data_IF_513004384896
#
_entry.id   IF_513004384896
#
_cell.length_a   1.000
_cell.length_b   1.000
_cell.length_c   1.000
_cell.angle_alpha   90.00
_cell.angle_beta   90.00
_cell.angle_gamma   90.00
#
_symmetry.space_group_name_H-M   'P 1'
#
loop_
_entity.id
_entity.type
_entity.pdbx_description
1 polymer ?
#
# COMPACT_ATOMS: atom_id res chain seq x y z
N UNK A 1 21.82 -22.46 6.68
CA UNK A 1 20.34 -22.09 6.19
C UNK A 1 20.11 -20.98 7.68
N UNK A 2 20.10 -19.60 7.55
CA UNK A 2 19.43 -19.03 8.86
C UNK A 2 17.98 -19.28 9.16
N UNK A 3 17.69 -19.46 10.15
CA UNK A 3 16.36 -20.13 10.67
C UNK A 3 15.30 -18.29 10.45
N UNK A 4 14.98 -18.19 9.29
CA UNK A 4 14.07 -17.17 9.22
C UNK A 4 12.78 -17.46 9.53
N UNK A 5 12.69 -16.44 11.26
CA UNK A 5 11.48 -16.69 12.01
C UNK A 5 10.58 -15.46 11.40
N UNK A 6 9.25 -15.73 11.43
CA UNK A 6 8.20 -13.86 11.68
C UNK A 6 8.91 -13.11 12.20
N UNK A 7 9.72 -12.18 12.29
CA UNK A 7 10.32 -11.28 13.25
C UNK A 7 9.48 -9.62 13.00
N UNK A 8 9.20 -8.72 13.90
CA UNK A 8 8.37 -7.92 13.61
C UNK A 8 9.61 -6.94 13.13
N UNK A 9 9.72 -6.12 11.81
CA UNK A 9 10.46 -5.29 11.27
C UNK A 9 10.56 -3.66 12.04
N UNK A 10 9.36 -3.23 12.02
CA UNK A 10 9.06 -1.98 12.61
C UNK A 10 7.28 -1.76 13.10
N UNK A 11 7.38 -0.65 13.68
CA UNK A 11 5.72 -0.19 14.08
C UNK A 11 5.47 1.36 13.96
N UNK A 12 4.50 1.76 12.64
CA UNK A 12 4.77 3.42 12.24
C UNK A 12 3.47 3.65 12.94
N UNK A 13 3.60 4.50 14.10
CA UNK A 13 2.43 5.45 14.18
C UNK A 13 2.04 6.31 13.44
N UNK A 14 0.94 6.88 13.07
CA UNK A 14 0.61 8.06 12.57
C UNK A 14 -0.35 8.99 12.91
N UNK A 15 -0.16 10.14 12.45
CA UNK A 15 -1.14 11.11 13.28
C UNK A 15 -2.84 11.27 13.32
N UNK A 16 -2.66 10.78 11.75
CA UNK A 16 -4.23 10.27 11.77
C UNK A 16 -4.42 9.35 11.17
N UNK A 17 -5.91 8.71 10.72
CA UNK A 17 -6.12 7.78 9.97
C UNK A 17 -5.72 7.52 8.92
N UNK A 18 -5.11 6.20 8.56
CA UNK A 18 -4.65 5.79 7.33
C UNK A 18 -6.02 5.69 5.97
N UNK A 19 -6.17 5.86 4.72
CA UNK A 19 -6.77 6.17 3.88
C UNK A 19 -6.55 5.54 3.07
N UNK A 20 -5.40 5.65 2.70
CA UNK A 20 -4.87 4.60 1.45
C UNK A 20 -3.11 4.17 1.27
N UNK A 21 -2.69 2.95 1.39
CA UNK A 21 -1.58 3.40 0.99
C UNK A 21 -1.40 2.34 -0.59
N UNK A 22 0.25 3.29 -0.85
CA UNK A 22 0.83 2.72 -2.41
C UNK A 22 2.36 2.41 -2.00
N UNK A 23 2.99 1.83 -3.05
CA UNK A 23 4.15 1.12 -2.79
C UNK A 23 4.93 1.25 -3.45
N UNK A 24 6.07 1.86 -3.50
CA UNK A 24 7.98 1.70 -4.37
C UNK A 24 8.41 0.55 -4.33
N UNK A 25 8.50 -0.65 -4.44
CA UNK A 25 9.13 -1.62 -4.25
C UNK A 25 10.43 -1.67 -4.93
N UNK A 26 11.11 -0.51 -6.01
CA UNK A 26 12.01 -0.78 -6.40
C UNK A 26 12.79 -0.04 -5.26
N UNK A 27 12.35 1.04 -4.86
CA UNK A 27 12.99 2.04 -3.81
C UNK A 27 12.85 1.56 -2.40
N UNK A 28 11.93 0.30 -2.56
CA UNK A 28 11.66 0.10 -1.22
C UNK A 28 10.62 1.42 0.21
N UNK A 29 10.00 2.31 -0.78
CA UNK A 29 9.05 2.93 -0.59
C UNK A 29 7.32 2.74 0.19
N UNK A 30 6.98 3.47 1.04
CA UNK A 30 5.68 2.96 0.77
C UNK A 30 4.90 4.62 1.78
N UNK A 31 4.33 5.02 0.21
CA UNK A 31 3.42 6.25 0.37
C UNK A 31 2.13 5.85 1.47
N UNK A 32 1.31 6.76 2.02
CA UNK A 32 0.75 6.71 3.20
C UNK A 32 -0.25 7.82 3.08
N UNK A 33 -0.95 8.12 2.46
CA UNK A 33 -2.17 8.86 2.97
C UNK A 33 -2.74 8.80 3.79
N UNK A 34 -3.16 9.73 4.78
CA UNK A 34 -4.07 9.92 6.09
C UNK A 34 -4.66 11.07 6.81
N UNK A 35 -6.08 10.76 6.66
CA UNK A 35 -6.80 11.91 6.91
C UNK A 35 -7.09 12.84 8.50
N UNK A 36 -7.47 13.53 8.60
CA UNK A 36 -7.60 14.69 9.56
C UNK A 36 -9.16 14.52 10.02
N UNK A 37 -9.46 13.81 10.69
CA UNK A 37 -11.04 13.62 11.29
C UNK A 37 -11.58 15.10 11.06
N UNK A 38 -11.22 16.22 11.62
CA UNK A 38 -12.01 16.93 12.45
C UNK A 38 -11.74 17.90 10.82
N UNK A 39 -10.24 18.30 9.95
CA UNK A 39 -10.64 19.19 8.86
C UNK A 39 -10.89 18.60 7.46
N UNK A 40 -10.95 17.38 7.57
CA UNK A 40 -10.92 16.31 6.42
C UNK A 40 -9.54 16.49 5.79
N UNK A 41 -8.42 16.95 5.59
CA UNK A 41 -7.47 17.47 5.23
C UNK A 41 -6.77 16.49 4.46
N UNK A 42 -6.30 16.13 3.72
CA UNK A 42 -5.58 14.64 3.59
C UNK A 42 -3.31 15.04 3.91
N UNK A 43 -3.04 14.38 4.54
CA UNK A 43 -1.80 14.59 4.84
C UNK A 43 -0.91 13.33 4.76
N UNK A 44 0.02 13.25 3.59
CA UNK A 44 0.77 12.59 2.91
C UNK A 44 2.41 12.15 3.64
N UNK A 45 2.93 11.20 4.13
CA UNK A 45 4.00 10.28 4.86
C UNK A 45 4.02 9.03 3.70
N UNK A 46 5.64 9.27 3.84
CA UNK A 46 6.27 8.03 3.02
C UNK A 46 7.55 7.34 3.87
N UNK A 47 7.15 6.15 4.21
CA UNK A 47 8.49 5.47 5.15
C UNK A 47 9.43 4.53 3.82
N UNK A 48 10.33 4.22 4.90
CA UNK A 48 11.09 2.65 3.89
C UNK A 48 10.65 2.05 4.46
N UNK A 49 11.24 0.49 3.59
CA UNK A 49 10.84 -0.28 4.33
C UNK A 49 11.28 -0.96 5.98
N UNK A 50 12.12 -0.13 6.37
CA UNK A 50 12.75 -0.57 7.80
C UNK A 50 12.08 0.26 8.62
N UNK A 51 10.85 1.01 8.24
CA UNK A 51 10.01 1.62 9.16
C UNK A 51 10.65 3.21 9.29
N UNK A 52 11.50 4.04 8.62
CA UNK A 52 12.27 5.22 8.65
C UNK A 52 11.57 6.60 7.91
N UNK A 53 11.20 7.29 8.70
CA UNK A 53 10.13 8.25 7.79
C UNK A 53 10.75 9.23 6.91
N UNK A 54 10.73 9.33 5.65
CA UNK A 54 10.85 9.73 4.87
C UNK A 54 11.16 11.28 4.26
N UNK A 55 9.31 11.22 4.62
CA UNK A 55 8.26 12.36 4.56
C UNK A 55 7.44 12.12 5.78
N UNK A 56 7.27 12.96 6.07
CA UNK A 56 6.10 13.21 7.44
C UNK A 56 4.82 14.31 7.29
N UNK A 57 3.87 14.05 7.49
CA UNK A 57 2.60 14.68 7.61
C UNK A 57 2.83 16.06 6.44
N UNK A 58 2.74 15.84 5.29
CA UNK A 58 3.39 16.44 4.32
C UNK A 58 1.47 17.09 3.65
N UNK A 59 1.12 18.17 4.31
CA UNK A 59 0.11 18.43 4.02
C UNK A 59 -0.62 18.99 2.63
N UNK A 60 -1.64 18.22 1.76
CA UNK A 60 -2.57 18.49 0.66
C UNK A 60 -2.91 19.68 0.27
N UNK A 61 -2.44 20.11 -1.07
CA UNK A 61 -3.25 21.78 -1.08
C UNK A 61 -4.05 22.17 -0.88
N UNK A 62 -5.31 21.53 -1.13
CA UNK A 62 -6.67 21.40 -0.51
C UNK A 62 -7.14 19.68 -0.14
N UNK A 63 -8.54 19.40 0.30
CA UNK A 63 -9.37 18.23 0.29
C UNK A 63 -9.27 17.48 -0.43
N UNK A 64 -9.54 17.87 -1.88
CA UNK A 64 -9.70 17.21 -2.82
C UNK A 64 -8.19 15.94 -3.18
N UNK A 65 -7.35 16.19 -2.43
CA UNK A 65 -6.20 15.79 -3.22
C UNK A 65 -6.00 14.75 -2.80
N UNK A 66 -5.38 13.69 -3.16
CA UNK A 66 -5.51 12.24 -2.52
C UNK A 66 -4.16 11.56 -3.13
N UNK A 67 -3.84 10.20 -2.32
CA UNK A 67 -2.58 9.74 -3.41
C UNK A 67 -2.92 9.03 -4.65
N UNK A 68 -2.26 8.93 -5.59
CA UNK A 68 -2.16 8.61 -6.64
C UNK A 68 -1.25 7.49 -6.66
N UNK A 69 0.18 7.50 -6.28
CA UNK A 69 1.23 6.72 -6.51
C UNK A 69 2.58 7.03 -6.03
N UNK A 70 3.37 6.03 -5.42
CA UNK A 70 4.61 6.45 -5.69
C UNK A 70 5.76 5.60 -6.34
N UNK A 71 6.93 6.35 -7.00
CA UNK A 71 7.43 5.62 -7.96
C UNK A 71 8.89 6.67 -8.20
N UNK A 72 9.96 6.39 -8.16
CA UNK A 72 11.09 7.25 -8.90
C UNK A 72 11.31 7.77 -7.39
N UNK A 73 11.17 7.23 -6.08
CA UNK A 73 11.33 8.33 -4.99
C UNK A 73 10.35 9.80 -4.93
N UNK A 74 9.46 9.34 -5.80
CA UNK A 74 8.34 10.80 -6.52
C UNK A 74 7.20 10.53 -5.59
N UNK A 75 6.17 11.31 -4.38
CA UNK A 75 4.99 11.48 -4.12
C UNK A 75 3.94 11.49 -5.47
N UNK A 76 3.05 10.85 -5.88
CA UNK A 76 2.83 11.79 -6.91
C UNK A 76 1.02 11.37 -6.81
N UNK A 77 0.38 12.91 -6.47
CA UNK A 77 -1.31 13.43 -5.98
C UNK A 77 -1.67 14.01 -7.17
N UNK A 78 -2.92 13.83 -7.10
CA UNK A 78 -4.16 13.56 -7.46
C UNK A 78 -5.11 14.63 -7.19
N UNK A 79 -5.57 15.88 -7.92
CA UNK A 79 -7.09 16.21 -7.16
C UNK A 79 -8.17 15.42 -7.86
N UNK A 80 -9.06 14.66 -6.95
CA UNK A 80 -10.24 14.44 -7.27
C UNK A 80 -11.28 15.41 -7.62
N UNK A 81 -12.04 14.85 -9.01
CA UNK A 81 -13.11 16.44 -9.31
C UNK A 81 -14.80 15.39 -9.26
N UNK A 82 -15.59 15.94 -8.39
CA UNK A 82 -16.58 15.38 -8.32
C UNK A 82 -17.74 15.94 -9.46
N UNK A 83 -17.31 16.73 -9.95
CA UNK A 83 -18.44 16.89 -11.37
C UNK A 83 -17.92 17.42 -12.53
N UNK A 84 -16.81 17.91 -12.84
CA UNK A 84 -16.34 18.39 -14.16
C UNK A 84 -14.53 18.27 -14.14
N UNK A 85 -14.29 18.11 -15.49
CA UNK A 85 -12.59 18.26 -15.93
C UNK A 85 -12.21 19.24 -15.34
N UNK A 86 -12.70 20.48 -15.16
CA UNK A 86 -12.15 21.48 -14.89
C UNK A 86 -11.29 21.64 -13.69
N UNK A 87 -11.22 20.77 -12.76
CA UNK A 87 -10.70 21.30 -11.31
C UNK A 87 -9.71 19.94 -11.10
N UNK A 88 -9.41 19.27 -12.90
CA UNK A 88 -8.35 18.59 -12.26
C UNK A 88 -7.11 19.30 -11.60
N UNK A 89 -5.60 18.06 -11.36
CA UNK A 89 -4.84 18.69 -10.61
C UNK A 89 -3.88 17.69 -10.29
N UNK A 90 -1.91 17.55 -11.09
CA UNK A 90 -0.84 16.31 -10.87
C UNK A 90 -0.42 17.36 -10.41
N UNK A 91 -0.19 16.61 -8.60
CA UNK A 91 1.10 16.92 -7.77
C UNK A 91 2.27 16.11 -7.61
N UNK A 92 3.13 16.52 -8.21
CA UNK A 92 4.52 15.45 -7.68
C UNK A 92 6.03 16.17 -6.94
N UNK A 93 5.76 15.26 -5.63
CA UNK A 93 6.73 15.95 -4.47
C UNK A 93 7.69 14.48 -4.63
N UNK A 94 8.94 15.11 -4.70
CA UNK A 94 10.18 14.67 -4.01
C UNK A 94 10.00 14.16 -2.60
N UNK A 95 10.07 12.92 -2.34
CA UNK A 95 10.08 11.92 -0.88
C UNK A 95 11.43 12.95 -0.34
N UNK A 96 12.28 13.09 -0.47
CA UNK A 96 13.49 13.27 0.16
C UNK A 96 14.07 14.89 0.47
N UNK A 97 13.31 15.67 -1.07
CA UNK A 97 13.32 17.42 -0.56
C UNK A 97 11.98 17.74 -1.37
N UNK A 98 11.24 17.87 -0.40
CA UNK A 98 9.77 18.27 -0.89
C UNK A 98 9.69 19.32 -0.60
N UNK A 99 10.61 20.19 -1.00
CA UNK A 99 10.62 21.30 -1.83
C UNK A 99 10.63 21.88 -2.94
N UNK A 100 11.29 20.56 -3.24
CA UNK A 100 11.04 20.20 -5.12
C UNK A 100 9.70 19.78 -5.45
N UNK A 101 9.13 20.44 -5.51
CA UNK A 101 7.45 20.01 -6.28
C UNK A 101 7.30 20.33 -6.93
N UNK A 102 6.39 19.85 -8.21
CA UNK A 102 5.60 20.37 -9.36
C UNK A 102 4.16 20.24 -9.33
N UNK A 103 3.41 21.49 -9.93
CA UNK A 103 1.74 21.29 -9.79
C UNK A 103 1.62 21.55 -11.19
N UNK A 104 0.60 20.21 -11.76
CA UNK A 104 -0.23 20.85 -12.97
C UNK A 104 -1.90 20.68 -12.82
N UNK A 105 -2.12 21.41 -12.64
CA UNK A 105 -3.73 22.50 -12.49
C UNK A 105 -4.74 21.83 -13.97
N UNK A 106 -4.26 21.95 -15.24
CA UNK A 106 -4.28 21.69 -16.40
C UNK A 106 -4.63 20.44 -16.72
N UNK A 107 -4.29 19.65 -16.03
CA UNK A 107 -3.83 17.69 -16.38
C UNK A 107 -4.50 16.86 -15.36
N UNK A 108 -5.41 16.04 -15.89
CA UNK A 108 -6.02 14.87 -15.73
C UNK A 108 -4.98 13.70 -14.92
N UNK A 109 -4.87 13.34 -14.15
CA UNK A 109 -4.48 12.04 -13.94
C UNK A 109 -5.41 10.79 -14.46
N UNK A 110 -4.80 10.09 -15.58
CA UNK A 110 -5.36 8.46 -16.07
C UNK A 110 -4.49 7.42 -15.28
N UNK A 111 -2.92 7.15 -15.54
CA UNK A 111 -2.53 6.59 -14.28
C UNK A 111 -1.62 6.36 -14.54
N UNK A 112 -0.70 5.43 -13.40
CA UNK A 112 0.64 5.20 -13.41
C UNK A 112 0.94 4.38 -15.08
N UNK A 113 2.46 4.51 -15.26
CA UNK A 113 3.38 3.46 -16.20
C UNK A 113 4.67 3.19 -15.54
N UNK A 114 5.43 2.53 -16.03
CA UNK A 114 6.84 2.44 -15.58
C UNK A 114 7.77 4.31 -15.78
N UNK A 115 8.00 3.69 -14.50
CA UNK A 115 8.83 5.69 -14.36
C UNK A 115 8.09 6.65 -15.11
N UNK A 116 6.77 6.47 -15.18
CA UNK A 116 5.58 7.59 -15.72
C UNK A 116 4.50 8.32 -14.94
N UNK A 117 3.69 9.32 -15.21
CA UNK A 117 2.46 9.37 -15.09
C UNK A 117 1.63 9.26 -16.41
N UNK A 118 0.62 8.73 -16.91
CA UNK A 118 -0.26 9.10 -17.98
C UNK A 118 -1.32 10.04 -17.52
N UNK A 119 -1.29 10.79 -18.46
CA UNK A 119 -2.39 12.11 -18.24
C UNK A 119 -2.93 13.33 -19.17
N UNK A 120 -3.62 14.01 -19.04
CA UNK A 120 -4.76 13.97 -20.31
C UNK A 120 -4.47 16.24 -19.96
N UNK A 121 -4.26 16.58 -21.11
CA UNK A 121 -4.90 17.84 -20.54
C UNK A 121 -6.51 18.39 -20.85
N UNK A 122 -7.20 18.91 -19.84
CA UNK A 122 -8.59 19.08 -19.22
C UNK A 122 -8.95 19.34 -20.25
N UNK A 123 -8.73 20.58 -21.20
CA UNK A 123 -9.51 21.14 -22.26
C UNK A 123 -9.73 19.79 -23.23
N UNK A 124 -9.19 19.08 -23.53
CA UNK A 124 -9.24 17.92 -24.97
C UNK A 124 -10.12 16.98 -24.55
N UNK A 125 -10.94 16.29 -25.19
CA UNK A 125 -12.03 15.34 -25.51
C UNK A 125 -11.24 14.39 -25.73
N UNK A 126 -11.95 12.96 -25.50
CA UNK A 126 -10.71 11.88 -25.06
C UNK A 126 -10.04 11.37 -26.36
N UNK A 127 -8.96 10.78 -25.97
CA UNK A 127 -7.89 10.38 -27.27
C UNK A 127 -6.65 10.60 -27.19
N UNK A 128 -6.04 11.75 -26.24
CA UNK A 128 -5.13 12.28 -26.65
C UNK A 128 -4.33 11.93 -24.99
N UNK A 129 -3.01 11.34 -24.92
CA UNK A 129 -2.74 10.86 -23.72
C UNK A 129 -1.24 11.49 -24.00
N UNK A 130 -0.84 11.89 -23.01
CA UNK A 130 0.79 12.82 -22.74
C UNK A 130 1.44 11.70 -21.17
N UNK A 131 2.95 11.49 -21.40
CA UNK A 131 3.43 10.92 -20.20
C UNK A 131 4.30 12.17 -19.98
N UNK A 132 4.33 12.34 -18.05
CA UNK A 132 5.31 12.89 -17.74
C UNK A 132 6.35 12.09 -17.36
N UNK A 133 7.70 11.47 -17.80
CA UNK A 133 8.80 11.01 -16.98
C UNK A 133 9.44 11.60 -15.29
N UNK A 134 9.22 10.81 -14.95
CA UNK A 134 9.44 11.03 -13.26
C UNK A 134 10.39 11.62 -12.92
N UNK A 135 11.67 10.80 -13.49
CA UNK A 135 13.13 11.19 -13.64
C UNK A 135 13.64 12.57 -14.17
N UNK A 136 13.09 12.88 -15.15
CA UNK A 136 13.52 13.83 -15.93
C UNK A 136 12.47 15.51 -15.47
N UNK A 137 11.32 15.02 -15.22
CA UNK A 137 10.34 15.67 -15.02
C UNK A 137 9.48 16.55 -16.11
N UNK A 138 9.84 16.01 -17.38
CA UNK A 138 9.33 16.45 -18.92
C UNK A 138 8.84 15.33 -19.16
N UNK A 139 7.48 16.44 -19.79
CA UNK A 139 6.67 15.35 -20.59
C UNK A 139 6.76 15.31 -21.66
N UNK A 140 6.48 13.64 -22.60
CA UNK A 140 6.84 13.23 -23.66
C UNK A 140 5.62 12.99 -23.91
N UNK A 141 5.20 13.34 -25.54
CA UNK A 141 4.87 12.95 -26.86
C UNK A 141 4.71 11.63 -27.42
N UNK A 142 4.86 10.39 -26.44
CA UNK A 142 4.98 9.06 -27.35
C UNK A 142 3.94 8.37 -27.42
N UNK A 143 3.52 8.58 -28.14
CA UNK A 143 2.65 7.10 -28.89
C UNK A 143 3.48 5.73 -29.03
N UNK A 144 3.48 4.98 -27.73
CA UNK A 144 3.73 4.01 -27.96
C UNK A 144 3.08 2.09 -27.08
N UNK A 145 3.01 1.70 -27.99
CA UNK A 145 2.83 -0.04 -27.94
C UNK A 145 3.24 -0.46 -26.83
N UNK A 146 4.74 0.37 -26.23
CA UNK A 146 5.22 -0.46 -25.24
C UNK A 146 5.28 0.44 -24.17
N UNK A 147 4.44 1.38 -23.61
CA UNK A 147 4.50 1.28 -22.32
C UNK A 147 4.10 0.21 -21.50
N UNK A 148 5.07 -0.24 -20.98
CA UNK A 148 4.91 -1.39 -19.65
C UNK A 148 3.89 -0.88 -18.89
N UNK A 149 2.72 -1.95 -18.36
CA UNK A 149 1.96 -1.53 -17.46
C UNK A 149 2.61 -0.99 -16.36
N UNK A 150 2.37 -0.17 -14.48
CA UNK A 150 3.47 -0.39 -13.77
C UNK A 150 2.76 -1.44 -13.22
N UNK A 151 4.01 -2.17 -12.82
CA UNK A 151 3.73 -3.42 -11.86
C UNK A 151 3.80 -3.80 -10.73
N UNK A 152 2.28 -3.68 -9.80
CA UNK A 152 2.40 -3.55 -8.29
C UNK A 152 2.60 -4.74 -7.90
N UNK A 153 4.02 -4.87 -7.16
CA UNK A 153 4.76 -5.56 -6.46
C UNK A 153 3.81 -6.04 -5.00
N UNK A 154 2.81 -4.99 -5.21
CA UNK A 154 1.82 -5.75 -3.95
C UNK A 154 1.43 -6.85 -4.28
N UNK A 155 1.09 -7.87 -3.12
CA UNK A 155 0.50 -9.75 -3.63
C UNK A 155 -0.83 -9.35 -2.42
N UNK A 156 -1.72 -9.33 -2.52
CA UNK A 156 -2.76 -9.80 -1.90
C UNK A 156 -3.21 -10.94 -1.28
N UNK A 157 -2.64 -11.31 -0.21
CA UNK A 157 -3.29 -13.34 -0.15
C UNK A 157 -5.17 -12.99 -0.61
N UNK A 158 -5.13 -14.84 -1.15
CA UNK A 158 -5.82 -15.15 -1.51
C UNK A 158 -7.17 -16.08 -0.22
N UNK A 159 -8.50 -15.78 -0.75
CA UNK A 159 -9.18 -16.91 0.37
C UNK A 159 -8.86 -18.01 -0.03
N UNK A 160 -8.79 -18.95 0.72
CA UNK A 160 -8.33 -20.52 0.68
C UNK A 160 -9.54 -22.03 1.02
N UNK A 161 -10.01 -21.60 -0.22
CA UNK A 161 -11.38 -22.65 -0.40
C UNK A 161 -10.93 -24.00 -0.39
N UNK A 162 -10.13 -24.42 -0.12
CA UNK A 162 -9.65 -26.04 -0.26
C UNK A 162 -9.40 -26.60 0.76
N UNK A 163 -9.00 -27.96 1.16
CA UNK A 163 -9.41 -28.93 2.58
C UNK A 163 -7.91 -28.10 3.12
N UNK A 164 -7.97 -28.03 4.07
CA UNK A 164 -7.00 -27.28 5.58
C UNK A 164 -6.32 -28.48 5.86
N UNK A 165 -4.94 -28.26 5.39
CA UNK A 165 -3.72 -29.06 5.62
C UNK A 165 -4.06 -29.51 7.77
N UNK A 166 -3.75 -30.86 7.59
CA UNK A 166 -4.00 -31.38 9.08
C UNK A 166 -2.75 -30.52 9.95
N UNK A 167 -1.63 -30.11 9.72
CA UNK A 167 -1.03 -29.49 10.52
C UNK A 167 -1.31 -27.98 11.23
N UNK A 168 -2.86 -27.58 10.53
CA UNK A 168 -3.56 -26.03 10.74
C UNK A 168 -4.59 -26.96 11.57
N UNK A 169 -5.11 -27.95 11.64
CA UNK A 169 -6.33 -28.33 12.28
C UNK A 169 -6.28 -28.05 14.29
N UNK A 170 -5.01 -27.56 14.56
CA UNK A 170 -4.92 -27.67 15.89
C UNK A 170 -5.44 -25.83 16.13
N UNK A 171 -5.63 -24.87 15.01
CA UNK A 171 -6.24 -24.11 15.32
C UNK A 171 -7.23 -24.05 15.15
N UNK A 172 -7.92 -22.89 15.88
CA UNK A 172 -9.12 -22.98 15.82
C UNK A 172 -9.46 -21.22 15.30
N UNK A 173 -9.81 -21.56 13.96
CA UNK A 173 -9.83 -20.29 12.93
C UNK A 173 -11.56 -19.89 13.44
N UNK A 174 -11.58 -18.56 13.05
CA UNK A 174 -12.50 -17.85 12.89
C UNK A 174 -12.70 -17.43 11.45
N UNK A 175 -13.69 -18.05 10.92
CA UNK A 175 -13.95 -17.35 9.55
C UNK A 175 -12.92 -17.77 8.45
N UNK A 176 -12.80 -16.99 7.32
CA UNK A 176 -11.82 -17.82 6.26
C UNK A 176 -10.29 -17.55 6.42
N UNK A 177 -9.54 -18.49 5.63
CA UNK A 177 -8.39 -18.95 5.30
C UNK A 177 -8.07 -17.85 5.10
N UNK A 178 -6.65 -17.49 4.66
CA UNK A 178 -6.33 -16.58 3.49
C UNK A 178 -4.82 -17.43 3.64
N UNK A 179 -4.32 -16.93 2.35
CA UNK A 179 -2.56 -17.95 1.67
C UNK A 179 -2.28 -16.55 0.71
N UNK A 180 -0.79 -17.20 0.69
CA UNK A 180 -0.09 -16.47 0.21
C UNK A 180 0.97 -17.60 -0.37
N UNK A 181 1.60 -17.24 -2.00
CA UNK A 181 2.85 -18.69 -2.05
C UNK A 181 4.02 -17.52 -2.27
N UNK A 182 4.50 -17.95 -1.22
CA UNK A 182 6.34 -17.60 -1.29
C UNK A 182 7.50 -18.53 -1.41
N UNK A 183 7.48 -18.44 -2.79
CA UNK A 183 8.57 -19.52 -3.52
C UNK A 183 8.57 -20.92 -2.87
N UNK A 184 9.11 -21.77 -1.79
CA UNK A 184 8.62 -22.86 -1.57
C UNK A 184 7.87 -22.88 -0.15
N UNK A 185 7.43 -21.83 0.34
CA UNK A 185 6.72 -21.61 1.57
C UNK A 185 5.51 -20.99 1.06
N UNK A 186 4.24 -21.38 2.21
CA UNK A 186 2.90 -21.12 2.19
C UNK A 186 2.67 -20.32 3.63
N UNK A 187 2.09 -18.66 3.48
CA UNK A 187 2.21 -17.76 3.87
C UNK A 187 0.59 -17.87 4.75
N UNK A 188 0.16 -18.49 5.52
CA UNK A 188 -1.26 -18.67 5.84
C UNK A 188 -1.56 -17.24 7.16
N UNK A 189 -2.58 -16.89 6.93
CA UNK A 189 -3.40 -16.36 7.99
C UNK A 189 -4.99 -16.21 7.68
N UNK A 190 -5.29 -16.11 9.36
CA UNK A 190 -6.75 -16.52 9.56
C UNK A 190 -6.97 -15.76 10.86
N UNK A 191 -7.62 -15.60 11.29
CA UNK A 191 -8.47 -14.56 12.58
C UNK A 191 -8.67 -16.24 13.73
N UNK A 192 -8.42 -15.33 14.78
CA UNK A 192 -8.70 -16.28 16.27
C UNK A 192 -9.62 -15.24 17.28
N UNK A 193 -10.48 -16.06 17.62
CA UNK A 193 -11.44 -15.47 18.61
C UNK A 193 -10.38 -15.46 20.20
N UNK A 194 -10.36 -14.73 21.00
CA UNK A 194 -10.11 -14.47 22.05
C UNK A 194 -11.07 -14.69 22.98
N UNK A 195 -11.04 -15.36 24.66
CA UNK A 195 -11.62 -15.18 25.36
C UNK A 195 -12.85 -13.92 25.65
N UNK A 196 -12.27 -12.75 25.12
CA UNK A 196 -12.56 -11.61 25.25
C UNK A 196 -13.88 -11.30 24.42
N UNK A 197 -14.01 -11.92 23.56
CA UNK A 197 -14.72 -11.55 22.69
C UNK A 197 -14.09 -10.72 21.45
N UNK A 198 -12.78 -10.75 22.11
CA UNK A 198 -11.84 -9.58 20.47
C UNK A 198 -10.97 -10.65 19.76
N UNK A 199 -10.48 -10.53 18.51
CA UNK A 199 -9.88 -10.95 17.35
C UNK A 199 -8.55 -10.51 18.06
N UNK A 200 -7.70 -11.84 17.28
CA UNK A 200 -6.17 -11.55 16.86
C UNK A 200 -6.23 -11.86 15.44
N UNK A 201 -5.36 -11.93 14.79
CA UNK A 201 -4.21 -12.68 13.31
C UNK A 201 -3.37 -13.43 13.67
N UNK A 202 -3.68 -14.67 13.31
CA UNK A 202 -1.98 -15.35 13.33
C UNK A 202 -1.94 -15.39 12.10
N UNK A 203 -0.13 -15.42 11.62
CA UNK A 203 0.37 -16.28 10.53
C UNK A 203 0.69 -17.22 10.71
N UNK A 204 0.53 -17.94 9.91
CA UNK A 204 1.67 -19.02 9.84
C UNK A 204 2.65 -19.72 9.09
N UNK A 205 3.59 -20.02 8.47
CA UNK A 205 4.93 -20.36 7.90
C UNK A 205 4.29 -21.87 7.65
N UNK A 206 4.48 -22.74 6.31
CA UNK A 206 4.56 -23.58 6.52
C UNK A 206 5.37 -24.47 4.83
N UNK A 207 5.67 -25.41 4.82
CA UNK A 207 6.20 -26.01 3.66
C UNK A 207 4.63 -26.39 3.01
N UNK A 208 4.46 -27.44 1.97
CA UNK A 208 3.32 -28.79 1.56
C UNK A 208 2.96 -29.00 2.47
N UNK A 209 3.75 -29.74 3.57
CA UNK A 209 3.21 -31.22 4.18
C UNK A 209 3.51 -30.52 5.88
N UNK A 210 4.39 -29.02 6.28
CA UNK A 210 4.60 -29.38 7.23
C UNK A 210 4.24 -27.57 8.09
N UNK A 211 4.08 -27.69 9.39
CA UNK A 211 4.24 -26.02 9.87
C UNK A 211 5.37 -26.08 10.34
N UNK A 212 6.24 -24.91 9.80
CA UNK A 212 7.47 -24.44 10.30
C UNK A 212 7.37 -23.70 11.22
N UNK A 213 6.39 -21.94 11.45
CA UNK A 213 6.24 -21.34 12.74
C UNK A 213 4.93 -20.98 11.98
N UNK A 214 4.62 -20.68 13.82
CA UNK A 214 3.84 -19.43 14.31
C UNK A 214 3.79 -18.69 14.75
N UNK A 215 2.73 -17.07 14.44
CA UNK A 215 2.84 -16.29 15.18
C UNK A 215 1.95 -15.44 15.47
N UNK A 216 1.29 -15.07 16.26
CA UNK A 216 0.11 -13.65 16.44
C UNK A 216 0.54 -12.45 16.41
N UNK A 217 0.58 -11.82 15.29
CA UNK A 217 1.00 -10.43 14.43
C UNK A 217 0.20 -9.37 14.62
N UNK A 218 -1.44 -9.37 15.20
CA UNK A 218 -2.19 -8.53 15.89
C UNK A 218 -3.20 -8.80 16.95
N UNK A 219 -2.95 -8.18 17.88
CA UNK A 219 -4.34 -8.74 19.03
C UNK A 219 -4.79 -7.59 19.51
N UNK A 220 -6.14 -8.25 20.07
CA UNK A 220 -7.08 -6.93 20.97
C UNK A 220 -7.86 -6.56 19.57
N UNK A 221 -8.47 -7.01 18.59
CA UNK A 221 -9.29 -6.45 17.59
C UNK A 221 -10.38 -6.40 18.30
N UNK A 222 -10.87 -5.32 18.39
CA UNK A 222 -12.47 -5.28 18.66
C UNK A 222 -13.29 -5.78 17.34
N UNK A 223 -12.79 -5.52 16.22
CA UNK A 223 -13.59 -5.76 14.77
C UNK A 223 -12.58 -6.60 14.10
N UNK A 224 -12.83 -7.58 12.78
CA UNK A 224 -12.09 -8.37 12.00
C UNK A 224 -12.18 -6.83 10.65
N UNK A 225 -10.78 -6.70 10.12
CA UNK A 225 -10.71 -6.10 8.52
C UNK A 225 -11.12 -6.92 7.58
N UNK A 226 -11.70 -6.22 6.62
CA UNK A 226 -11.62 -6.27 4.93
C UNK A 226 -10.77 -7.29 4.53
N UNK A 227 -9.14 -6.49 4.70
CA UNK A 227 -8.36 -7.16 4.28
C UNK A 227 -7.37 -7.25 5.20
N UNK A 228 -7.06 -8.81 5.56
CA UNK A 228 -6.21 -8.73 6.93
C UNK A 228 -4.49 -8.14 6.58
N UNK A 229 -3.97 -8.48 5.48
CA UNK A 229 -2.46 -7.74 5.03
C UNK A 229 -2.47 -8.25 3.17
N UNK A 230 -1.15 -7.38 3.04
CA UNK A 230 -0.33 -7.60 1.96
C UNK A 230 1.02 -7.83 2.42
N UNK A 231 1.69 -8.35 1.18
CA UNK A 231 2.67 -8.09 0.99
C UNK A 231 3.80 -8.07 -0.06
N UNK A 232 4.90 -7.46 0.04
CA UNK A 232 5.90 -6.73 -0.74
C UNK A 232 7.77 -7.60 -0.97
N UNK A 233 7.79 -8.39 -1.72
CA UNK A 233 8.72 -9.53 -1.64
C UNK A 233 8.33 -10.36 -0.45
N UNK A 234 9.42 -10.22 0.87
CA UNK A 234 9.60 -11.43 1.86
C UNK A 234 8.95 -10.61 3.07
N UNK A 235 8.26 -9.51 2.79
CA UNK A 235 7.63 -8.92 3.95
C UNK A 235 5.93 -8.54 4.22
N UNK A 236 5.87 -8.71 5.35
CA UNK A 236 4.13 -8.44 5.01
C UNK A 236 4.09 -7.14 6.12
N UNK A 237 3.12 -7.07 5.10
CA UNK A 237 2.41 -5.50 6.37
C UNK A 237 0.74 -5.38 6.53
N UNK A 238 0.88 -4.96 7.73
CA UNK A 238 -0.56 -5.41 8.53
C UNK A 238 -1.09 -3.75 8.88
N UNK A 239 -2.31 -3.70 8.85
CA UNK A 239 -2.93 -1.97 9.64
C UNK A 239 -3.16 -2.60 10.82
N UNK A 240 -3.26 -1.99 11.96
CA UNK A 240 -4.16 -2.16 13.36
C UNK A 240 -5.40 -1.73 13.44
N UNK A 241 -5.95 -1.78 15.07
CA UNK A 241 -7.01 -1.55 14.99
C UNK A 241 -7.66 -0.53 15.03
N UNK A 242 -6.61 0.28 15.37
CA UNK A 242 -6.79 1.91 15.38
C UNK A 242 -6.61 2.68 14.02
N UNK A 243 -6.54 1.84 13.09
CA UNK A 243 -6.47 1.96 11.36
C UNK A 243 -5.42 3.54 11.66
N UNK A 244 -4.40 3.81 12.08
CA UNK A 244 -3.50 4.70 12.25
C UNK A 244 -1.90 3.91 12.89
N UNK A 245 -1.75 2.79 13.00
CA UNK A 245 -0.71 2.16 12.71
C UNK A 245 -0.89 1.29 11.71
N UNK A 246 0.60 0.91 11.19
CA UNK A 246 0.88 -0.02 10.11
C UNK A 246 2.08 -0.66 10.64
N UNK A 247 2.33 -1.98 10.60
CA UNK A 247 2.96 -2.72 11.10
C UNK A 247 3.51 -3.68 10.20
N UNK A 248 5.33 -3.97 10.09
CA UNK A 248 5.73 -4.94 8.96
C UNK A 248 6.20 -6.23 9.50
N UNK A 249 6.13 -7.31 9.12
CA UNK A 249 6.82 -8.57 9.48
C UNK A 249 7.90 -9.09 8.74
N UNK A 250 9.07 -9.59 9.08
CA UNK A 250 9.82 -10.41 7.82
C UNK A 250 9.53 -11.82 8.05
N UNK A 251 9.41 -12.58 6.86
CA UNK A 251 8.71 -14.26 6.38
C UNK A 251 9.89 -14.93 5.56
#
# INVERSE_FOLDING_TARGET
MANQIISKAFNALFTYPIWRIEVDATHRLIAIETRNPDDTFPYFNVITFEGDQVLRDFRGISKEWVLAGIQCQKLVLKKISSHSPSDAGIQVVDCYDPTQQETWFNYIFLGMADQRIILRPKMIEDGLQQFLNLNTMTMEAKNDRSVKPFDSSIVYPVIYNGKIPQFLADFTMDDEVWINVLNDYFIWAFYEKTNNNHFQIRIVRSTKDELLESAVVVSQLSLKFFSIYFMVGKQIFLLTDNKREFVSYLV
#
